data_IF_323575706019
#
_entry.id   IF_323575706019
#
_cell.length_a   1.000
_cell.length_b   1.000
_cell.length_c   1.000
_cell.angle_alpha   90.00
_cell.angle_beta   90.00
_cell.angle_gamma   90.00
#
_symmetry.space_group_name_H-M   'P 1'
#
loop_
_entity.id
_entity.type
_entity.pdbx_description
1 polymer ?
#
# COMPACT_ATOMS: atom_id res chain seq x y z
N UNK A 1 1.01 -5.86 -6.63
CA UNK A 1 -0.07 -5.42 -5.65
C UNK A 1 -0.45 -4.33 -6.36
N UNK A 2 -1.96 -3.62 -6.89
CA UNK A 2 -2.51 -2.45 -7.54
C UNK A 2 -2.96 -1.71 -5.94
N UNK A 3 -2.04 -1.06 -5.45
CA UNK A 3 -2.53 0.00 -4.60
C UNK A 3 -3.35 0.94 -5.44
N UNK A 4 -4.36 1.67 -4.54
CA UNK A 4 -5.32 2.66 -4.92
C UNK A 4 -4.19 4.33 -5.32
N UNK A 5 -3.42 4.08 -6.22
CA UNK A 5 -2.94 5.51 -6.38
C UNK A 5 -3.62 6.39 -6.04
N UNK A 6 -3.11 7.23 -5.01
CA UNK A 6 -3.34 8.69 -4.64
C UNK A 6 -2.68 9.89 -5.65
N UNK A 7 -3.42 10.87 -6.09
CA UNK A 7 -2.51 12.47 -5.94
C UNK A 7 -0.94 12.11 -5.07
N UNK A 8 0.37 12.95 -5.78
CA UNK A 8 1.28 12.76 -4.98
C UNK A 8 1.13 13.96 -4.10
N UNK A 9 1.20 13.39 -3.02
CA UNK A 9 1.76 13.95 -1.49
C UNK A 9 2.73 14.93 -1.74
N UNK A 10 3.81 14.73 -1.79
CA UNK A 10 5.14 16.05 -2.38
C UNK A 10 5.49 15.58 -3.37
N UNK A 11 5.62 16.48 -4.53
CA UNK A 11 6.87 16.48 -5.40
C UNK A 11 8.22 17.48 -4.78
N UNK A 12 8.98 16.65 -5.53
CA UNK A 12 10.52 17.85 -5.40
C UNK A 12 11.30 17.65 -6.63
N UNK A 13 11.73 18.82 -7.59
CA UNK A 13 12.62 18.58 -8.49
C UNK A 13 14.18 19.33 -7.80
N UNK A 14 15.52 18.34 -8.32
CA UNK A 14 16.24 18.57 -7.10
C UNK A 14 17.55 18.23 -8.31
N UNK A 15 19.10 18.49 -8.24
CA UNK A 15 19.76 18.55 -9.11
C UNK A 15 20.78 17.09 -8.69
N UNK A 16 20.23 16.77 -7.46
CA UNK A 16 21.51 15.36 -6.91
C UNK A 16 21.15 14.43 -8.08
N UNK A 17 22.43 13.56 -8.48
CA UNK A 17 22.23 12.15 -9.41
C UNK A 17 20.94 11.53 -8.84
N UNK A 18 20.79 10.68 -9.80
CA UNK A 18 19.67 9.55 -9.56
C UNK A 18 20.39 8.55 -8.51
N UNK A 19 21.68 8.34 -8.79
CA UNK A 19 22.71 7.63 -8.37
C UNK A 19 22.53 7.85 -6.55
N UNK A 20 23.20 8.80 -6.04
CA UNK A 20 23.22 9.34 -5.02
C UNK A 20 21.44 9.48 -4.11
N UNK A 21 20.77 9.69 -4.74
CA UNK A 21 18.99 10.07 -4.62
C UNK A 21 18.96 8.57 -4.30
N UNK A 22 18.88 7.80 -4.57
CA UNK A 22 18.52 5.91 -4.80
C UNK A 22 19.20 5.71 -3.15
N UNK A 23 20.87 5.66 -2.95
CA UNK A 23 21.58 5.33 -1.39
C UNK A 23 20.93 6.28 -0.48
N UNK A 24 20.94 7.85 -0.43
CA UNK A 24 20.37 8.36 -0.05
C UNK A 24 18.54 8.12 0.99
N UNK A 25 18.03 7.96 -0.01
CA UNK A 25 16.62 7.47 0.27
C UNK A 25 16.88 6.45 0.93
N UNK A 26 17.28 5.60 0.42
CA UNK A 26 17.29 3.95 1.21
C UNK A 26 17.77 4.29 2.27
N UNK A 27 19.24 4.82 2.60
CA UNK A 27 19.61 4.81 4.27
C UNK A 27 18.89 5.52 5.01
N UNK A 28 18.28 6.69 4.72
CA UNK A 28 17.43 7.17 5.11
C UNK A 28 16.08 6.53 5.79
N UNK A 29 15.57 5.97 5.37
CA UNK A 29 14.25 4.72 5.57
C UNK A 29 15.14 3.92 6.21
N UNK A 30 16.28 2.81 6.29
CA UNK A 30 16.94 2.28 6.81
C UNK A 30 17.27 2.97 8.13
N UNK A 31 17.46 3.87 8.28
CA UNK A 31 17.94 4.40 9.61
C UNK A 31 17.10 4.72 10.03
N UNK A 32 15.86 4.77 9.65
CA UNK A 32 14.25 4.67 10.81
C UNK A 32 13.70 3.42 11.05
N UNK A 33 14.73 2.22 10.91
CA UNK A 33 14.05 0.92 10.85
C UNK A 33 13.47 0.71 10.16
N UNK A 34 12.77 1.01 9.03
CA UNK A 34 12.01 0.48 7.87
C UNK A 34 13.40 -0.48 6.82
N UNK A 35 12.90 -1.82 7.44
CA UNK A 35 13.93 -2.85 6.62
C UNK A 35 13.90 -3.44 5.32
N UNK A 36 12.13 -3.35 5.14
CA UNK A 36 11.80 -4.07 3.97
C UNK A 36 11.68 -2.87 2.78
N UNK A 37 12.79 -2.26 2.49
CA UNK A 37 12.62 -1.55 1.08
C UNK A 37 12.73 -2.48 -0.25
N UNK A 38 12.00 -1.88 -0.98
CA UNK A 38 11.88 -2.82 -2.61
C UNK A 38 12.47 -1.41 -3.64
N UNK A 39 12.95 -1.65 -4.49
CA UNK A 39 13.62 -0.99 -5.48
C UNK A 39 12.55 -2.10 -6.65
N UNK A 40 12.05 -1.09 -7.45
CA UNK A 40 10.69 -1.13 -8.36
C UNK A 40 11.77 -0.68 -9.77
N UNK A 41 12.16 -1.72 -10.75
CA UNK A 41 12.03 -1.18 -12.35
C UNK A 41 10.65 -1.62 -13.04
N UNK A 42 10.58 -0.82 -13.55
CA UNK A 42 9.18 -1.24 -14.80
C UNK A 42 9.86 -1.09 -16.17
N UNK A 43 9.46 -1.87 -17.05
CA UNK A 43 9.91 -1.60 -18.21
C UNK A 43 8.68 -1.85 -19.18
N UNK A 44 8.43 -2.01 -20.00
CA UNK A 44 6.98 -2.48 -20.81
C UNK A 44 6.28 -3.57 -20.86
N UNK A 45 7.27 -4.88 -20.64
CA UNK A 45 6.54 -5.88 -20.55
C UNK A 45 6.80 -6.11 -19.59
N UNK A 46 7.43 -5.75 -18.25
CA UNK A 46 7.82 -6.41 -17.50
C UNK A 46 7.89 -6.05 -16.01
N UNK A 47 7.43 -6.03 -14.51
CA UNK A 47 7.78 -5.14 -13.30
C UNK A 47 8.57 -6.35 -12.89
N UNK A 48 10.04 -5.81 -12.55
CA UNK A 48 10.73 -6.74 -11.64
C UNK A 48 11.07 -5.95 -9.47
N UNK A 49 10.97 -6.59 -9.08
CA UNK A 49 11.73 -6.03 -7.42
C UNK A 49 13.08 -6.95 -7.40
N UNK A 50 13.60 -5.69 -6.54
CA UNK A 50 14.97 -6.10 -5.55
C UNK A 50 14.89 -5.78 -4.54
N UNK A 51 15.01 -6.62 -3.58
CA UNK A 51 14.75 -5.74 -1.72
C UNK A 51 16.48 -5.33 -1.23
N UNK A 52 16.10 -4.00 -1.38
CA UNK A 52 17.63 -3.31 -0.93
C UNK A 52 18.34 -4.09 0.16
N UNK A 53 19.21 -4.06 0.07
CA UNK A 53 20.33 -4.11 1.57
C UNK A 53 21.81 -3.11 1.40
N UNK A 54 22.28 -2.67 2.95
CA UNK A 54 22.91 -1.85 2.98
C UNK A 54 24.44 -2.21 2.58
N UNK A 55 24.61 -3.65 2.64
CA UNK A 55 25.83 -3.83 2.10
C UNK A 55 26.13 -4.32 0.79
N UNK A 56 25.19 -4.61 -0.20
CA UNK A 56 25.07 -4.64 -1.64
C UNK A 56 24.77 -3.89 -2.05
N UNK A 57 25.74 -3.36 -3.35
CA UNK A 57 25.77 -2.77 -4.61
C UNK A 57 24.52 -3.20 -5.12
N UNK A 58 24.06 -1.94 -5.28
CA UNK A 58 22.76 -1.85 -6.44
C UNK A 58 23.18 -1.69 -7.92
N UNK A 59 22.87 -2.84 -8.51
CA UNK A 59 23.15 -2.86 -9.69
C UNK A 59 22.19 -2.27 -10.95
N UNK A 60 22.57 -1.52 -11.98
CA UNK A 60 21.70 -0.93 -12.93
C UNK A 60 20.63 0.56 -12.59
N UNK A 61 20.94 0.96 -10.98
CA UNK A 61 20.30 2.06 -10.87
C UNK A 61 19.78 2.92 -11.53
N UNK A 62 20.11 3.14 -12.75
CA UNK A 62 19.30 3.81 -14.02
C UNK A 62 18.08 3.50 -14.19
N UNK A 63 17.83 2.00 -14.07
CA UNK A 63 16.69 1.41 -13.91
C UNK A 63 15.87 1.13 -13.09
N UNK A 64 15.72 2.02 -11.70
CA UNK A 64 15.10 2.18 -10.67
C UNK A 64 14.14 3.39 -11.32
N UNK A 65 12.97 3.07 -11.55
CA UNK A 65 11.34 3.68 -11.30
C UNK A 65 11.36 4.17 -10.51
N UNK A 66 10.82 3.15 -9.16
CA UNK A 66 10.48 3.41 -7.69
C UNK A 66 11.11 2.92 -6.98
N UNK A 67 11.50 3.66 -5.23
CA UNK A 67 11.23 2.74 -4.42
C UNK A 67 10.28 2.79 -3.67
N UNK A 68 9.62 1.44 -3.32
CA UNK A 68 8.92 1.28 -2.09
C UNK A 68 9.09 0.47 -0.37
N UNK A 69 8.72 1.89 0.09
CA UNK A 69 9.04 1.17 1.92
C UNK A 69 8.32 0.93 2.38
N UNK A 70 7.91 -0.03 3.05
CA UNK A 70 6.74 -0.94 3.71
C UNK A 70 7.65 -0.35 5.26
N UNK A 71 6.57 0.49 5.88
CA UNK A 71 6.48 0.96 6.87
C UNK A 71 6.34 0.24 8.31
N UNK A 72 5.96 -0.57 8.27
CA UNK A 72 4.75 -1.36 9.09
C UNK A 72 6.09 -2.33 9.69
N UNK A 73 6.80 -2.24 11.23
CA UNK A 73 7.81 -2.92 11.69
C UNK A 73 6.50 -3.90 12.58
N UNK A 74 6.86 -5.05 12.43
CA UNK A 74 5.93 -6.32 12.51
C UNK A 74 5.84 -6.23 14.14
N UNK A 75 7.56 -6.45 14.34
CA UNK A 75 7.87 -6.90 15.66
C UNK A 75 8.03 -5.77 16.59
N UNK A 76 7.65 -4.64 16.57
CA UNK A 76 7.26 -3.35 17.93
C UNK A 76 6.20 -2.42 17.95
N UNK A 77 5.14 -3.28 16.98
CA UNK A 77 3.93 -2.31 16.82
C UNK A 77 4.00 -0.93 17.27
N UNK A 78 5.29 -0.49 16.23
CA UNK A 78 5.25 1.01 15.66
C UNK A 78 4.70 0.73 14.63
N UNK A 79 3.14 1.52 14.53
CA UNK A 79 2.36 1.71 13.69
C UNK A 79 2.54 3.49 13.27
N UNK A 80 3.31 3.61 11.98
CA UNK A 80 2.38 4.85 11.16
C UNK A 80 1.69 4.85 11.22
N UNK A 81 1.04 5.91 10.48
CA UNK A 81 -0.55 5.73 10.08
C UNK A 81 -0.62 5.23 8.31
N UNK A 82 -0.17 5.33 7.60
CA UNK A 82 0.27 4.88 6.99
C UNK A 82 1.39 3.03 6.69
N UNK A 83 1.10 2.11 5.33
CA UNK A 83 1.49 1.29 5.41
C UNK A 83 2.41 0.82 4.80
N UNK A 84 2.72 1.95 3.12
CA UNK A 84 4.05 2.04 2.67
C UNK A 84 4.08 3.42 2.13
N UNK A 85 5.82 3.87 2.21
CA UNK A 85 5.48 4.82 1.27
C UNK A 85 6.36 4.55 -0.02
N UNK A 86 6.75 5.35 -0.91
CA UNK A 86 6.40 5.16 -2.20
C UNK A 86 7.01 6.38 -2.93
N UNK A 87 8.30 6.27 -3.73
CA UNK A 87 9.16 7.57 -4.21
C UNK A 87 9.07 6.97 -5.55
N UNK A 88 8.72 7.63 -6.69
CA UNK A 88 8.75 7.28 -8.40
C UNK A 88 10.16 8.57 -8.53
N UNK A 89 10.74 8.19 -9.60
CA UNK A 89 11.91 8.69 -9.99
C UNK A 89 11.18 9.33 -11.64
N UNK A 90 10.91 10.37 -11.48
CA UNK A 90 10.65 10.76 -13.38
C UNK A 90 11.62 12.04 -14.12
N UNK A 91 12.70 11.63 -14.93
CA UNK A 91 13.11 12.89 -15.48
C UNK A 91 12.41 13.77 -15.94
N UNK A 92 12.83 15.02 -15.33
CA UNK A 92 12.22 16.73 -16.29
C UNK A 92 13.43 17.09 -16.17
N UNK A 93 13.74 16.95 -18.45
CA UNK A 93 15.08 17.50 -18.48
C UNK A 93 16.68 17.11 -17.53
N UNK A 94 17.02 18.07 -17.34
CA UNK A 94 18.28 17.58 -16.80
C UNK A 94 17.85 17.27 -15.15
N UNK A 95 16.83 17.80 -14.49
CA UNK A 95 16.54 17.55 -13.58
C UNK A 95 15.54 16.84 -12.89
N UNK A 96 16.33 15.77 -11.34
CA UNK A 96 15.47 14.44 -11.28
C UNK A 96 14.20 14.70 -10.49
N UNK A 97 13.10 14.54 -11.16
CA UNK A 97 11.65 14.90 -10.14
C UNK A 97 11.43 13.21 -9.57
N UNK A 98 11.20 13.80 -7.67
CA UNK A 98 10.96 12.96 -7.27
C UNK A 98 9.03 13.08 -6.48
N UNK A 99 8.69 12.25 -6.44
CA UNK A 99 7.19 11.92 -6.42
C UNK A 99 7.16 10.88 -5.31
N UNK A 100 6.71 11.93 -4.08
CA UNK A 100 6.71 10.76 -2.87
C UNK A 100 4.78 10.92 -2.58
N UNK A 101 4.61 9.74 -2.52
CA UNK A 101 3.17 9.20 -2.22
C UNK A 101 3.01 7.90 -1.12
N UNK A 102 1.95 8.31 -0.47
CA UNK A 102 1.51 7.26 0.33
C UNK A 102 0.33 6.41 0.32
N UNK A 103 0.79 4.82 0.28
CA UNK A 103 0.17 3.79 0.46
C UNK A 103 -0.72 3.40 1.53
N UNK A 104 -1.88 3.14 1.50
CA UNK A 104 -2.93 2.32 2.37
C UNK A 104 -3.55 1.12 1.60
N UNK A 105 -2.83 -0.27 2.44
CA UNK A 105 -2.98 -1.37 2.00
C UNK A 105 -4.35 -1.88 1.94
N UNK A 106 -5.27 -1.07 0.77
CA UNK A 106 -6.38 -1.65 0.37
C UNK A 106 -6.04 -3.10 -0.53
N UNK A 107 -6.21 -3.78 -0.25
CA UNK A 107 -6.20 -5.15 -1.06
C UNK A 107 -7.38 -5.14 -1.75
N UNK A 108 -6.84 -5.98 -3.33
CA UNK A 108 -8.53 -6.21 -3.72
C UNK A 108 -9.89 -6.52 -3.73
N UNK A 109 -8.98 -7.51 -2.61
CA UNK A 109 -10.26 -8.29 -2.45
C UNK A 109 -11.22 -7.36 -1.31
N UNK A 110 -10.80 -6.29 -0.62
CA UNK A 110 -11.67 -5.18 -0.23
C UNK A 110 -12.66 -4.68 -0.92
N UNK A 111 -12.59 -4.85 -1.90
CA UNK A 111 -13.64 -4.33 -3.45
C UNK A 111 -14.47 -5.68 -3.66
N UNK A 112 -13.71 -6.69 -3.81
CA UNK A 112 -14.52 -8.02 -4.63
C UNK A 112 -15.42 -8.59 -3.83
N UNK A 113 -14.79 -8.28 -2.09
CA UNK A 113 -15.86 -8.96 -1.19
C UNK A 113 -17.05 -8.72 -1.29
N UNK A 114 -18.04 -7.71 -1.36
CA UNK A 114 -19.06 -7.54 -1.43
C UNK A 114 -19.85 -8.27 -2.17
N UNK A 115 -19.79 -8.35 -3.63
CA UNK A 115 -20.39 -9.43 -4.41
C UNK A 115 -20.21 -10.50 -4.23
N UNK A 116 -19.24 -10.82 -4.34
CA UNK A 116 -19.36 -12.31 -3.34
C UNK A 116 -19.61 -12.87 -2.33
N UNK A 117 -19.97 -12.14 -1.27
CA UNK A 117 -20.46 -12.61 0.06
C UNK A 117 -21.85 -12.56 -0.63
N UNK A 118 -22.54 -11.47 -1.19
CA UNK A 118 -23.74 -11.58 -1.77
C UNK A 118 -24.35 -12.61 -2.64
N UNK A 119 -23.84 -12.64 -3.53
CA UNK A 119 -23.69 -14.39 -4.10
C UNK A 119 -23.65 -15.55 -3.20
N UNK A 120 -22.93 -15.93 -2.33
CA UNK A 120 -23.28 -17.05 -1.26
C UNK A 120 -24.10 -16.70 -0.17
N UNK A 121 -24.62 -15.59 0.34
CA UNK A 121 -25.84 -15.59 0.92
C UNK A 121 -26.94 -16.35 -0.09
N UNK A 122 -27.45 -15.39 -0.80
CA UNK A 122 -28.44 -15.66 -2.20
C UNK A 122 -28.61 -16.92 -2.71
N UNK A 123 -27.34 -17.57 -2.98
CA UNK A 123 -27.52 -19.56 -2.97
C UNK A 123 -27.62 -20.05 -1.97
N UNK A 124 -27.21 -19.40 -1.22
CA UNK A 124 -27.33 -20.49 0.81
C UNK A 124 -29.28 -20.40 1.22
N UNK A 125 -29.22 -19.08 0.84
CA UNK A 125 -30.89 -18.55 1.57
C UNK A 125 -31.79 -19.68 -0.16
N UNK A 126 -31.32 -19.43 -0.77
CA UNK A 126 -32.28 -20.18 -1.86
C UNK A 126 -32.09 -22.11 -1.96
N UNK A 127 -30.89 -22.51 -1.85
CA UNK A 127 -30.95 -23.95 -1.62
C UNK A 127 -31.53 -24.16 -0.24
N UNK A 128 -31.48 -23.56 0.72
CA UNK A 128 -31.86 -24.21 1.79
C UNK A 128 -33.74 -23.84 1.87
N UNK A 129 -33.95 -22.50 1.61
CA UNK A 129 -35.76 -22.24 1.73
C UNK A 129 -36.10 -23.03 0.27
N UNK A 130 -35.78 -23.62 -1.24
CA UNK A 130 -36.20 -24.30 -2.08
C UNK A 130 -35.91 -25.67 -2.29
N UNK A 131 -34.68 -25.86 -2.14
CA UNK A 131 -33.97 -27.32 -2.58
C UNK A 131 -34.07 -28.77 -1.07
N UNK A 132 -33.83 -27.80 -0.21
CA UNK A 132 -33.21 -28.55 1.26
C UNK A 132 -34.84 -28.95 1.82
N UNK A 133 -35.09 -30.09 2.39
CA UNK A 133 -35.79 -29.93 3.70
C UNK A 133 -35.83 -29.90 4.63
N UNK A 134 -36.34 -28.94 5.50
CA UNK A 134 -36.52 -28.65 6.74
C UNK A 134 -35.58 -29.41 7.46
N UNK A 135 -35.33 -30.92 7.51
CA UNK A 135 -35.28 -31.96 8.35
C UNK A 135 -33.55 -32.44 7.71
N UNK A 136 -33.47 -32.20 6.45
CA UNK A 136 -31.74 -32.11 6.24
C UNK A 136 -31.03 -31.78 7.13
N UNK A 137 -29.51 -32.34 6.93
CA UNK A 137 -28.62 -31.75 7.66
C UNK A 137 -27.77 -30.34 6.35
N UNK A 138 -28.23 -30.71 5.20
CA UNK A 138 -27.94 -29.53 4.27
C UNK A 138 -28.59 -28.56 4.39
N UNK A 139 -30.09 -27.98 4.72
CA UNK A 139 -30.83 -27.07 5.63
C UNK A 139 -29.84 -26.41 6.44
N UNK A 140 -29.19 -26.99 7.44
CA UNK A 140 -28.55 -26.27 8.92
C UNK A 140 -27.54 -26.02 7.98
N UNK A 141 -26.81 -26.51 7.66
CA UNK A 141 -25.37 -26.11 6.25
C UNK A 141 -25.62 -24.64 5.99
N UNK A 142 -26.81 -24.68 4.91
CA UNK A 142 -26.75 -23.54 4.36
C UNK A 142 -27.52 -22.27 4.87
N UNK A 143 -28.13 -22.38 6.31
CA UNK A 143 -28.12 -21.52 7.25
C UNK A 143 -26.67 -21.04 8.13
N UNK A 144 -26.32 -21.84 8.38
CA UNK A 144 -24.53 -21.25 8.94
C UNK A 144 -23.69 -20.79 8.10
N UNK A 145 -24.15 -20.88 6.70
CA UNK A 145 -23.11 -20.18 5.72
C UNK A 145 -23.89 -19.09 5.39
N UNK A 146 -25.47 -19.12 5.41
CA UNK A 146 -25.72 -17.45 5.26
C UNK A 146 -25.96 -16.54 6.25
N UNK A 147 -26.14 -16.87 7.87
CA UNK A 147 -26.22 -16.36 8.51
C UNK A 147 -24.54 -15.22 8.51
N UNK A 148 -23.03 -15.86 8.69
CA UNK A 148 -21.82 -15.55 8.46
C UNK A 148 -22.23 -14.11 7.13
N UNK A 149 -22.45 -14.65 6.21
CA UNK A 149 -22.63 -14.14 4.75
C UNK A 149 -23.42 -12.88 4.58
N UNK A 150 -24.28 -12.91 6.03
CA UNK A 150 -25.28 -11.62 6.02
C UNK A 150 -24.39 -10.64 7.04
N UNK A 151 -24.15 -11.52 7.93
CA UNK A 151 -23.13 -10.46 8.74
C UNK A 151 -22.40 -9.67 8.10
N UNK A 152 -21.45 -10.53 7.40
CA UNK A 152 -20.38 -9.53 6.67
C UNK A 152 -20.53 -8.37 5.39
N UNK A 153 -22.36 -8.77 4.89
CA UNK A 153 -22.75 -7.91 4.00
C UNK A 153 -22.71 -6.15 5.00
N UNK A 154 -23.33 -6.31 6.11
CA UNK A 154 -23.20 -5.25 7.07
C UNK A 154 -21.84 -4.79 7.99
N UNK A 155 -20.91 -6.00 8.06
CA UNK A 155 -19.91 -5.31 8.56
C UNK A 155 -18.90 -4.11 7.64
N UNK A 156 -19.28 -4.69 6.14
CA UNK A 156 -18.03 -4.77 5.18
C UNK A 156 -17.96 -3.55 4.82
N UNK A 157 -19.49 -2.27 4.92
CA UNK A 157 -20.00 -1.21 4.51
C UNK A 157 -19.50 -0.26 5.46
N UNK A 158 -19.60 -0.57 6.95
CA UNK A 158 -18.41 0.58 7.96
C UNK A 158 -16.98 -0.27 7.93
N UNK A 159 -16.89 -1.26 7.69
CA UNK A 159 -15.39 -1.39 7.56
C UNK A 159 -15.03 -0.32 6.44
N UNK A 160 -15.35 -0.40 5.02
CA UNK A 160 -15.13 0.38 4.47
C UNK A 160 -15.50 2.31 4.53
N UNK A 161 -16.44 2.32 5.40
CA UNK A 161 -16.11 3.77 5.77
C UNK A 161 -15.03 4.15 6.76
N UNK A 162 -14.17 3.12 7.72
CA UNK A 162 -13.51 3.87 7.99
C UNK A 162 -12.15 3.90 7.56
N UNK A 163 -12.06 2.41 6.69
CA UNK A 163 -11.03 2.75 5.65
C UNK A 163 -10.91 4.02 4.85
N UNK A 164 -11.75 4.58 4.32
CA UNK A 164 -11.94 6.04 3.66
C UNK A 164 -12.15 7.30 4.29
N UNK A 165 -12.60 7.00 5.41
CA UNK A 165 -12.23 7.92 6.63
C UNK A 165 -10.56 8.37 7.21
N UNK A 166 -9.73 6.99 6.89
CA UNK A 166 -8.66 7.24 6.99
C UNK A 166 -7.77 7.77 5.91
N UNK A 167 -7.79 6.83 5.00
CA UNK A 167 -7.61 7.64 3.77
C UNK A 167 -7.99 9.09 3.72
N UNK A 168 -9.11 9.78 3.67
CA UNK A 168 -9.23 10.88 3.95
C UNK A 168 -8.71 11.93 5.03
N UNK A 169 -7.69 11.26 5.66
CA UNK A 169 -6.95 11.38 6.90
C UNK A 169 -5.33 11.74 6.92
N UNK A 170 -5.08 10.49 5.98
CA UNK A 170 -3.85 10.35 5.33
C UNK A 170 -2.92 11.58 5.55
N UNK A 171 -3.19 12.57 4.56
CA UNK A 171 -2.31 14.10 3.98
C UNK A 171 -2.22 14.69 5.49
N UNK A 172 -3.15 14.58 6.18
CA UNK A 172 -3.16 15.17 7.17
C UNK A 172 -2.70 14.87 8.70
N UNK A 173 -2.58 13.83 8.22
CA UNK A 173 -2.13 12.83 9.82
C UNK A 173 -0.90 13.82 10.33
N UNK A 174 -0.46 13.57 11.60
CA UNK A 174 0.84 14.14 12.59
C UNK A 174 1.92 13.59 12.04
N UNK A 175 1.90 12.33 11.94
CA UNK A 175 2.88 11.21 11.35
C UNK A 175 3.31 11.51 10.40
N UNK A 176 2.21 11.63 9.10
CA UNK A 176 2.48 12.01 7.38
C UNK A 176 3.09 13.30 7.80
N UNK A 177 2.55 14.29 8.13
CA UNK A 177 3.24 15.75 8.02
C UNK A 177 4.95 15.32 8.50
N UNK A 178 5.12 14.84 9.63
CA UNK A 178 6.35 14.80 10.39
C UNK A 178 7.30 13.98 9.38
N UNK A 179 6.87 13.34 8.66
CA UNK A 179 7.67 12.05 7.34
C UNK A 179 8.10 12.79 6.32
N UNK A 180 6.95 13.24 5.79
CA UNK A 180 6.83 14.03 4.71
C UNK A 180 8.11 14.91 4.55
N UNK A 181 7.87 16.11 6.35
CA UNK A 181 9.08 17.24 6.64
C UNK A 181 10.66 16.37 6.55
N UNK A 182 10.98 15.96 7.14
CA UNK A 182 11.73 15.17 7.35
C UNK A 182 12.81 14.17 6.20
N UNK A 183 11.61 14.12 5.50
CA UNK A 183 11.96 13.55 3.88
C UNK A 183 12.81 15.03 3.25
N UNK A 184 11.68 15.82 2.96
CA UNK A 184 11.87 16.81 2.09
C UNK A 184 13.27 18.07 2.66
N UNK A 185 13.69 18.04 4.10
CA UNK A 185 14.50 18.25 4.78
C UNK A 185 15.88 17.59 4.51
N UNK A 186 15.80 16.04 4.35
CA UNK A 186 16.67 14.96 3.75
C UNK A 186 17.28 15.65 2.63
N UNK A 187 15.96 15.87 1.28
CA UNK A 187 16.56 16.26 0.35
C UNK A 187 17.43 17.76 0.17
N UNK A 188 16.75 18.39 0.57
CA UNK A 188 17.22 20.14 0.91
C UNK A 188 18.96 20.36 1.73
N UNK A 189 19.46 18.93 2.44
CA UNK A 189 20.40 19.12 2.66
C UNK A 189 21.58 18.57 1.87
N UNK A 190 21.25 17.27 1.71
CA UNK A 190 21.98 16.43 0.26
C UNK A 190 22.43 17.48 -1.01
N UNK A 191 21.15 18.33 -1.41
CA UNK A 191 21.53 19.43 -2.50
C UNK A 191 22.04 20.34 -2.26
N UNK A 192 22.74 21.34 -0.56
CA UNK A 192 23.01 22.02 -0.33
C UNK A 192 25.34 21.57 0.13
N UNK A 193 25.46 19.87 0.20
CA UNK A 193 26.55 19.22 0.42
C UNK A 193 27.21 19.31 -0.85
#
# INVERSE_FOLDING_TARGET
MAYVMRKPDLEIQTKISKIDLVYTICDFYWTKDHRTIKLVRETEDDISYEDYEPSKRIDNIDGITEISVHTHNKKENKYVFFDSVNIAFSKAGIETKLVWYLSLGLKKWHLFGLPYFLIVFIAATHFAWIICPSDSPWHRYCFMVAFPSFLFIFIWPVYYIVLKRKANKLDSHPDTLKYRKEFEELIHREEKE
#
